data_IF_892485295588
#
_entry.id   IF_892485295588
#
_cell.length_a   1.000
_cell.length_b   1.000
_cell.length_c   1.000
_cell.angle_alpha   90.00
_cell.angle_beta   90.00
_cell.angle_gamma   90.00
#
_symmetry.space_group_name_H-M   'P 1'
#
loop_
_entity.id
_entity.type
_entity.pdbx_description
1 polymer ?
#
# COMPACT_ATOMS: atom_id res chain seq x y z
N UNK A 1 25.67 6.47 64.68
CA UNK A 1 24.50 7.89 64.68
C UNK A 1 23.50 7.92 63.73
N UNK A 2 22.70 6.48 64.15
CA UNK A 2 21.46 7.16 64.56
C UNK A 2 20.98 8.51 63.95
N UNK A 3 19.90 8.69 63.27
CA UNK A 3 18.14 7.84 63.69
C UNK A 3 17.09 7.95 62.04
N UNK A 4 16.45 6.72 61.68
CA UNK A 4 15.14 6.68 62.11
C UNK A 4 14.06 7.68 61.59
N UNK A 5 13.51 7.02 59.99
CA UNK A 5 12.09 6.23 59.87
C UNK A 5 11.09 7.35 60.28
N UNK A 6 10.15 7.59 59.38
CA UNK A 6 8.67 6.91 59.59
C UNK A 6 7.45 7.13 57.95
N UNK A 7 7.28 5.73 58.41
CA UNK A 7 6.14 5.53 57.53
C UNK A 7 5.02 5.85 58.42
N UNK A 8 3.79 6.07 57.62
CA UNK A 8 2.50 5.68 58.62
C UNK A 8 1.30 6.26 57.37
N UNK A 9 0.71 4.89 56.49
CA UNK A 9 -0.44 4.27 56.72
C UNK A 9 -2.07 5.18 56.22
N UNK A 10 -2.63 4.32 55.86
CA UNK A 10 -4.17 4.66 55.33
C UNK A 10 -5.12 4.72 56.43
N UNK A 11 -6.27 5.04 56.28
CA UNK A 11 -7.51 4.44 56.94
C UNK A 11 -8.49 4.32 55.58
N UNK A 12 -9.09 3.37 54.80
CA UNK A 12 -10.45 3.43 54.28
C UNK A 12 -11.38 4.04 55.28
N UNK A 13 -12.63 4.72 54.54
CA UNK A 13 -14.05 4.70 54.40
C UNK A 13 -15.02 4.86 53.24
N UNK A 14 -15.62 3.46 53.45
CA UNK A 14 -17.02 3.62 52.30
C UNK A 14 -17.94 4.29 52.69
N UNK A 15 -18.94 5.16 52.08
CA UNK A 15 -20.76 5.36 52.36
C UNK A 15 -21.32 5.81 51.23
N UNK A 16 -22.34 4.68 51.20
CA UNK A 16 -23.30 4.70 49.77
C UNK A 16 -24.20 6.00 50.33
N UNK A 17 -24.61 6.18 48.91
CA UNK A 17 -26.02 7.27 49.36
C UNK A 17 -26.95 6.79 48.10
N UNK A 18 -28.09 6.21 48.35
CA UNK A 18 -29.27 5.71 47.70
C UNK A 18 -30.59 6.82 47.67
N UNK A 19 -31.27 7.92 47.01
CA UNK A 19 -32.30 8.23 47.25
C UNK A 19 -33.42 8.42 46.36
N UNK A 20 -34.39 7.39 46.32
CA UNK A 20 -35.49 7.60 45.68
C UNK A 20 -36.32 8.17 46.20
N UNK A 21 -36.55 8.37 44.89
CA UNK A 21 -38.40 9.12 45.14
C UNK A 21 -39.33 8.71 43.74
N UNK A 22 -40.52 8.37 44.12
CA UNK A 22 -41.40 8.03 43.18
C UNK A 22 -42.58 9.04 43.22
N UNK A 23 -43.48 9.41 42.16
CA UNK A 23 -44.07 9.03 41.62
C UNK A 23 -45.23 10.07 40.71
N UNK A 24 -45.64 9.56 39.65
CA UNK A 24 -46.75 9.97 39.54
C UNK A 24 -46.55 10.72 37.14
N UNK A 25 -47.06 9.76 36.53
CA UNK A 25 -48.40 9.76 35.22
C UNK A 25 -48.37 10.64 34.74
N UNK A 26 -49.02 10.89 33.36
CA UNK A 26 -49.49 9.76 32.63
C UNK A 26 -48.98 9.84 31.10
N UNK A 27 -49.18 8.77 30.62
CA UNK A 27 -49.44 8.77 28.61
C UNK A 27 -48.52 8.31 27.84
N UNK A 28 -47.98 7.29 27.27
CA UNK A 28 -48.22 6.88 25.64
C UNK A 28 -47.29 6.77 24.87
N UNK A 29 -46.40 5.69 24.34
CA UNK A 29 -46.02 5.30 23.28
C UNK A 29 -44.38 5.75 23.14
N UNK A 30 -43.50 4.18 23.52
CA UNK A 30 -42.33 4.57 22.73
C UNK A 30 -41.86 2.87 22.46
N UNK A 31 -41.82 2.37 21.33
CA UNK A 31 -40.61 1.65 20.55
C UNK A 31 -39.69 1.34 20.62
N UNK A 32 -39.63 0.23 21.20
CA UNK A 32 -38.04 -0.04 21.51
C UNK A 32 -36.90 0.08 20.26
N UNK A 33 -35.99 1.01 20.66
CA UNK A 33 -34.78 0.75 20.01
C UNK A 33 -34.01 -0.25 19.80
N UNK A 34 -33.74 -1.13 18.56
CA UNK A 34 -33.18 -2.03 18.31
C UNK A 34 -31.49 -1.31 18.15
N UNK A 35 -30.50 -2.00 18.77
CA UNK A 35 -29.16 -1.98 18.77
C UNK A 35 -28.70 -1.41 17.90
N UNK A 36 -27.91 -0.15 18.59
CA UNK A 36 -27.13 0.91 17.60
C UNK A 36 -25.78 0.27 17.23
N UNK A 37 -25.30 -0.18 15.94
CA UNK A 37 -24.06 -0.72 15.29
C UNK A 37 -23.23 0.81 15.51
N UNK A 38 -21.75 0.65 15.87
CA UNK A 38 -21.34 2.03 15.80
C UNK A 38 -20.64 2.73 14.25
N UNK A 39 -21.54 3.38 14.11
CA UNK A 39 -20.60 4.46 13.26
C UNK A 39 -19.73 4.22 11.76
N UNK A 40 -21.08 3.93 11.30
CA UNK A 40 -20.60 4.39 9.73
C UNK A 40 -21.25 5.71 9.56
N UNK A 41 -20.78 7.10 9.02
CA UNK A 41 -21.37 7.85 9.16
C UNK A 41 -22.28 8.44 8.50
N UNK A 42 -22.91 8.85 8.69
CA UNK A 42 -25.05 9.02 8.49
C UNK A 42 -24.68 9.73 6.71
N UNK A 43 -24.39 8.62 6.10
CA UNK A 43 -24.91 9.46 4.62
C UNK A 43 -26.88 8.92 4.53
N UNK A 44 -27.64 9.88 5.18
CA UNK A 44 -28.65 10.25 5.52
C UNK A 44 -29.48 10.97 4.36
N UNK A 45 -28.60 10.64 2.97
CA UNK A 45 -29.22 11.49 1.70
C UNK A 45 -30.77 10.64 0.97
N UNK A 46 -31.08 9.50 1.67
CA UNK A 46 -32.10 8.81 1.53
C UNK A 46 -33.35 9.02 2.62
N UNK A 47 -34.01 9.70 2.19
CA UNK A 47 -35.66 10.27 2.92
C UNK A 47 -36.27 8.52 2.92
N UNK A 48 -36.28 8.10 4.03
CA UNK A 48 -37.26 7.03 4.73
C UNK A 48 -38.49 6.93 4.25
N UNK A 49 -38.88 7.95 3.29
CA UNK A 49 -40.43 7.93 2.81
C UNK A 49 -40.19 7.88 1.38
N UNK A 50 -39.09 8.05 0.46
CA UNK A 50 -38.59 7.87 -0.89
C UNK A 50 -38.23 6.00 -1.28
N UNK A 51 -37.33 5.85 -0.37
CA UNK A 51 -36.59 4.26 -0.62
C UNK A 51 -38.03 3.26 -0.77
N UNK A 52 -38.19 3.07 -1.80
CA UNK A 52 -39.64 2.20 -2.28
C UNK A 52 -38.85 0.41 -2.43
N UNK A 53 -38.32 -0.59 -1.28
CA UNK A 53 -37.75 -1.85 -1.49
C UNK A 53 -38.70 -2.56 -2.59
N UNK A 54 -38.47 -3.13 -3.66
CA UNK A 54 -38.93 -4.28 -5.01
C UNK A 54 -39.68 -3.13 -6.17
N UNK A 55 -39.18 -2.16 -6.52
CA UNK A 55 -39.44 -1.66 -7.21
C UNK A 55 -38.98 -1.51 -8.89
N UNK A 56 -37.55 -2.27 -8.56
CA UNK A 56 -36.37 -2.77 -9.81
C UNK A 56 -35.88 -1.44 -9.96
N UNK A 57 -35.39 -0.19 -9.50
CA UNK A 57 -35.02 0.91 -9.47
C UNK A 57 -33.38 1.13 -8.80
N UNK A 58 -33.20 2.12 -8.94
CA UNK A 58 -31.93 2.05 -7.99
C UNK A 58 -31.84 3.15 -7.42
N UNK A 59 -33.07 2.89 -6.14
CA UNK A 59 -33.46 4.26 -5.49
C UNK A 59 -32.11 4.82 -4.59
N UNK A 60 -30.96 4.36 -4.07
CA UNK A 60 -29.78 5.08 -3.24
C UNK A 60 -29.26 5.44 -4.61
N UNK A 61 -28.86 5.27 -5.60
CA UNK A 61 -28.24 5.79 -6.84
C UNK A 61 -26.47 5.10 -6.48
N UNK A 62 -26.32 3.94 -6.29
CA UNK A 62 -25.35 3.59 -6.32
C UNK A 62 -24.57 2.63 -7.47
N UNK A 63 -25.64 2.48 -8.63
CA UNK A 63 -25.72 1.72 -9.32
C UNK A 63 -26.06 -0.25 -10.07
N UNK A 64 -26.63 -0.30 -8.41
CA UNK A 64 -27.09 -1.34 -8.61
C UNK A 64 -28.95 -1.49 -7.87
N UNK A 65 -30.21 -1.97 -8.25
CA UNK A 65 -31.19 -2.08 -8.08
C UNK A 65 -31.02 -3.52 -6.85
N UNK A 66 -31.90 -3.13 -6.48
CA UNK A 66 -32.40 -4.65 -5.81
C UNK A 66 -32.81 -6.13 -6.80
N UNK A 67 -33.16 -5.56 -8.26
CA UNK A 67 -33.08 -6.92 -9.15
C UNK A 67 -31.83 -7.47 -9.31
N UNK A 68 -30.66 -6.40 -9.78
CA UNK A 68 -29.30 -6.64 -9.48
C UNK A 68 -28.74 -7.04 -8.23
N UNK A 69 -29.62 -7.29 -7.42
CA UNK A 69 -28.73 -7.80 -5.73
C UNK A 69 -28.96 -6.96 -5.02
N UNK A 70 -29.02 -5.90 -5.11
CA UNK A 70 -28.81 -5.29 -3.93
C UNK A 70 -29.79 -5.53 -2.96
N UNK A 71 -28.94 -5.50 -1.57
CA UNK A 71 -29.82 -6.22 -0.39
C UNK A 71 -29.75 -4.75 0.42
N UNK A 72 -29.69 -3.68 0.35
CA UNK A 72 -30.25 -2.07 0.88
C UNK A 72 -29.96 -1.41 -0.13
N UNK A 73 -31.01 -0.97 -0.88
CA UNK A 73 -31.39 0.00 -2.37
C UNK A 73 -31.85 1.21 -1.92
N UNK A 74 -31.56 1.31 -0.42
CA UNK A 74 -31.37 2.45 0.88
C UNK A 74 -29.86 3.35 0.75
N UNK A 75 -29.14 2.93 0.78
CA UNK A 75 -28.03 2.81 1.04
C UNK A 75 -26.77 2.38 -0.01
N UNK A 76 -25.70 3.27 -0.49
CA UNK A 76 -25.12 3.15 -1.06
C UNK A 76 -23.86 2.28 -1.00
N UNK A 77 -23.30 2.16 0.39
CA UNK A 77 -22.63 1.44 0.92
C UNK A 77 -22.96 -0.11 0.45
N UNK A 78 -23.39 -0.39 0.16
CA UNK A 78 -24.39 -1.91 0.48
C UNK A 78 -24.89 -2.27 -0.64
N UNK A 79 -23.58 -3.00 -1.48
CA UNK A 79 -24.05 -3.77 -3.24
C UNK A 79 -23.29 -4.57 -3.48
N UNK A 80 -23.52 -5.28 -4.66
CA UNK A 80 -22.99 -6.06 -5.26
C UNK A 80 -21.20 -5.50 -5.80
N UNK A 81 -20.79 -4.82 -5.98
CA UNK A 81 -19.64 -3.46 -6.02
C UNK A 81 -18.61 -3.39 -4.77
N UNK A 82 -19.79 -3.25 -3.38
CA UNK A 82 -18.77 -2.84 -2.65
C UNK A 82 -17.97 -3.90 -1.92
N UNK A 83 -16.91 -3.22 -1.29
CA UNK A 83 -15.75 -4.25 -0.14
C UNK A 83 -16.66 -4.23 1.20
N UNK A 84 -16.41 -5.62 1.58
CA UNK A 84 -16.79 -6.37 2.62
C UNK A 84 -15.97 -6.32 4.00
N UNK A 85 -15.86 -5.37 5.09
CA UNK A 85 -14.77 -5.25 5.86
C UNK A 85 -14.61 -6.01 7.12
N UNK A 86 -13.52 -6.82 7.31
CA UNK A 86 -13.27 -7.58 8.28
C UNK A 86 -13.86 -7.50 9.35
N UNK A 87 -14.56 -8.01 10.00
CA UNK A 87 -14.70 -8.19 11.32
C UNK A 87 -16.09 -7.22 11.98
N UNK A 88 -16.42 -7.01 10.84
CA UNK A 88 -18.17 -6.01 11.68
C UNK A 88 -18.76 -6.84 11.48
N UNK A 89 -18.92 -7.96 10.86
CA UNK A 89 -20.19 -8.82 10.87
C UNK A 89 -21.23 -8.36 9.77
N UNK A 90 -21.20 -8.05 9.35
CA UNK A 90 -21.68 -7.13 8.31
C UNK A 90 -21.48 -7.48 6.35
N UNK A 91 -22.77 -7.14 5.49
CA UNK A 91 -22.46 -8.13 4.10
C UNK A 91 -22.63 -6.96 3.52
N UNK A 92 -21.54 -6.03 2.89
CA UNK A 92 -21.66 -4.88 2.56
C UNK A 92 -21.89 -5.18 0.54
N UNK A 93 -21.66 -6.62 0.38
CA UNK A 93 -20.90 -6.92 -0.88
C UNK A 93 -22.50 -7.67 -1.42
N UNK A 94 -23.16 -7.96 -0.48
CA UNK A 94 -24.49 -8.29 -1.09
C UNK A 94 -24.45 -9.65 -1.38
N UNK A 95 -23.34 -10.74 -0.98
CA UNK A 95 -22.38 -11.67 -1.76
C UNK A 95 -24.06 -13.16 -0.72
N UNK A 96 -24.77 -12.36 0.51
CA UNK A 96 -25.22 -13.55 1.55
C UNK A 96 -24.21 -13.88 2.60
N UNK A 97 -23.14 -13.57 2.75
CA UNK A 97 -22.43 -14.07 3.81
C UNK A 97 -21.27 -12.84 4.09
N UNK A 98 -21.24 -12.47 5.71
CA UNK A 98 -20.67 -10.99 6.07
C UNK A 98 -19.02 -11.36 6.17
N UNK A 99 -18.50 -10.72 6.35
CA UNK A 99 -17.18 -10.68 6.34
C UNK A 99 -16.22 -11.60 5.41
N UNK A 100 -16.54 -11.96 4.15
CA UNK A 100 -16.26 -13.24 3.05
C UNK A 100 -15.10 -12.62 2.09
N UNK A 101 -14.54 -11.68 2.27
CA UNK A 101 -13.69 -11.19 1.65
C UNK A 101 -12.58 -12.29 1.40
N UNK A 102 -11.95 -12.72 0.05
CA UNK A 102 -11.42 -13.73 -0.60
C UNK A 102 -9.99 -13.18 -0.32
N UNK A 103 -9.23 -14.37 0.74
CA UNK A 103 -7.65 -14.01 1.64
C UNK A 103 -6.91 -15.61 0.94
N UNK A 104 -5.51 -14.92 1.39
CA UNK A 104 -4.45 -16.13 1.21
C UNK A 104 -4.25 -17.14 0.31
N UNK A 105 -4.56 -16.18 -1.40
CA UNK A 105 -4.49 -16.63 -2.72
C UNK A 105 -2.88 -16.74 -3.14
N UNK A 106 -2.27 -16.14 -2.18
CA UNK A 106 -0.89 -15.89 -2.86
C UNK A 106 0.02 -17.25 -2.60
N UNK A 107 -0.46 -18.65 -2.25
CA UNK A 107 0.36 -19.75 -1.95
C UNK A 107 0.51 -20.16 -3.56
N UNK A 108 1.94 -21.10 -4.01
CA UNK A 108 2.80 -21.66 -4.94
C UNK A 108 3.24 -20.84 -6.07
N UNK A 109 3.28 -19.67 -6.00
CA UNK A 109 3.68 -18.39 -7.04
C UNK A 109 5.77 -19.16 -7.29
N UNK A 110 5.89 -19.30 -8.19
CA UNK A 110 7.15 -19.64 -8.60
C UNK A 110 7.70 -18.29 -8.39
N UNK A 111 9.03 -18.29 -8.08
CA UNK A 111 9.86 -17.70 -7.64
C UNK A 111 10.20 -16.05 -8.55
N UNK A 112 10.23 -16.85 -10.14
CA UNK A 112 10.08 -15.78 -11.48
C UNK A 112 9.08 -16.40 -12.73
N UNK A 113 7.61 -16.45 -11.24
CA UNK A 113 6.26 -16.77 -12.15
C UNK A 113 6.08 -15.28 -13.45
N UNK A 114 5.85 -16.10 -14.92
CA UNK A 114 5.93 -15.42 -15.82
C UNK A 114 4.09 -14.82 -15.59
N UNK A 115 3.84 -15.43 -15.14
CA UNK A 115 1.80 -14.74 -14.73
C UNK A 115 1.83 -13.81 -13.71
N UNK A 116 1.96 -12.78 -14.14
CA UNK A 116 1.96 -11.25 -13.14
C UNK A 116 0.07 -11.35 -12.27
N UNK A 117 -0.37 -12.23 -12.61
CA UNK A 117 -1.60 -12.43 -11.40
C UNK A 117 -1.14 -12.91 -10.20
N UNK A 118 0.19 -14.00 -10.35
CA UNK A 118 1.08 -14.41 -9.33
C UNK A 118 1.43 -13.27 -7.93
N UNK A 119 2.21 -12.31 -9.18
CA UNK A 119 2.35 -11.31 -7.99
C UNK A 119 1.17 -10.50 -7.83
N UNK A 120 -0.04 -10.23 -8.42
CA UNK A 120 -1.40 -9.78 -8.12
C UNK A 120 -1.57 -9.98 -6.62
N UNK A 121 -1.43 -11.51 -6.69
CA UNK A 121 -2.11 -12.06 -5.37
C UNK A 121 -1.07 -12.00 -4.31
N UNK A 122 0.42 -11.73 -4.84
CA UNK A 122 1.62 -11.45 -3.43
C UNK A 122 1.50 -10.22 -2.89
N UNK A 123 0.60 -9.48 -3.11
CA UNK A 123 0.32 -7.86 -3.25
C UNK A 123 -1.18 -7.92 -1.89
N UNK A 124 -1.83 -9.43 -1.76
CA UNK A 124 -2.77 -9.19 -0.94
C UNK A 124 -4.38 -9.09 -2.05
N UNK A 125 -4.25 -8.91 -2.94
CA UNK A 125 -5.51 -9.07 -4.04
C UNK A 125 -5.89 -10.14 -4.92
N UNK A 126 -7.13 -10.59 -4.02
CA UNK A 126 -7.31 -12.23 -4.62
C UNK A 126 -9.06 -11.78 -5.11
N UNK A 127 -9.00 -10.67 -5.43
CA UNK A 127 -10.61 -10.17 -6.18
C UNK A 127 -10.43 -10.28 -7.88
N UNK A 128 -10.82 -11.12 -8.54
CA UNK A 128 -10.83 -10.66 -9.86
C UNK A 128 -12.17 -10.34 -10.38
N UNK A 129 -12.24 -9.68 -11.75
CA UNK A 129 -13.37 -8.92 -11.73
C UNK A 129 -13.26 -8.81 -13.81
N UNK A 130 -14.30 -8.87 -14.37
CA UNK A 130 -14.55 -8.47 -15.78
C UNK A 130 -15.22 -7.33 -16.11
N UNK A 131 -14.48 -6.68 -17.24
CA UNK A 131 -14.18 -4.64 -17.25
C UNK A 131 -16.68 -5.00 -17.99
N UNK A 132 -16.41 -5.67 -18.59
CA UNK A 132 -17.47 -5.55 -19.04
C UNK A 132 -19.34 -5.92 -18.31
N UNK A 133 -18.86 -6.46 -17.09
CA UNK A 133 -19.81 -7.27 -16.25
C UNK A 133 -20.53 -5.76 -15.28
N UNK A 134 -21.97 -6.75 -15.63
CA UNK A 134 -23.26 -5.60 -15.59
C UNK A 134 -24.45 -6.22 -14.22
N UNK A 135 -24.98 -5.32 -13.62
CA UNK A 135 -26.18 -6.42 -12.79
C UNK A 135 -25.05 -6.95 -11.66
N UNK A 136 -25.34 -7.72 -11.03
CA UNK A 136 -25.00 -9.00 -10.03
C UNK A 136 -23.89 -9.16 -10.23
N UNK A 137 -23.05 -9.01 -11.59
CA UNK A 137 -21.58 -9.90 -11.63
C UNK A 137 -20.76 -9.25 -11.97
N UNK A 138 -20.86 -7.38 -11.60
CA UNK A 138 -20.76 -6.62 -11.70
C UNK A 138 -19.65 -6.00 -10.31
N UNK A 139 -19.20 -7.20 -9.94
CA UNK A 139 -18.42 -6.75 -8.70
C UNK A 139 -17.02 -5.84 -8.93
N UNK A 140 -16.19 -5.67 -7.47
CA UNK A 140 -14.88 -4.78 -7.68
C UNK A 140 -14.10 -6.32 -7.87
N UNK A 141 -12.48 -5.53 -8.38
CA UNK A 141 -11.51 -6.54 -8.19
C UNK A 141 -10.45 -6.37 -9.56
N UNK A 142 -9.10 -7.00 -9.61
CA UNK A 142 -8.36 -6.79 -10.36
C UNK A 142 -8.91 -7.27 -11.74
N UNK A 143 -9.35 -6.20 -12.91
CA UNK A 143 -9.51 -6.57 -14.07
C UNK A 143 -8.02 -7.16 -15.36
N UNK A 144 -7.11 -6.78 -14.87
CA UNK A 144 -5.77 -7.28 -15.38
C UNK A 144 -4.41 -6.69 -15.21
N UNK A 145 -3.39 -7.54 -14.80
CA UNK A 145 -2.07 -7.66 -14.75
C UNK A 145 -1.30 -7.42 -15.44
N UNK A 146 0.02 -7.17 -15.65
CA UNK A 146 1.32 -6.95 -16.84
C UNK A 146 2.23 -6.97 -15.87
N UNK A 147 3.19 -7.61 -16.65
CA UNK A 147 4.81 -7.02 -15.92
C UNK A 147 5.31 -5.58 -17.38
N UNK A 148 5.88 -5.03 -16.39
CA UNK A 148 6.16 -3.46 -17.86
C UNK A 148 7.30 -2.98 -17.35
N UNK A 149 7.97 -2.31 -18.34
CA UNK A 149 9.10 -1.33 -18.11
C UNK A 149 8.18 -0.27 -17.62
N UNK A 150 8.78 1.06 -17.25
CA UNK A 150 8.79 2.33 -16.41
C UNK A 150 7.90 2.86 -17.29
N UNK A 151 8.01 3.03 -18.20
CA UNK A 151 6.91 3.72 -19.77
C UNK A 151 5.48 2.89 -20.23
N UNK A 152 5.51 1.63 -19.70
CA UNK A 152 4.24 0.68 -19.74
C UNK A 152 4.86 -0.18 -20.85
N UNK A 153 5.64 -0.25 -21.37
CA UNK A 153 5.87 -1.32 -22.51
C UNK A 153 6.39 -2.53 -21.63
N UNK A 154 6.08 -3.87 -22.60
CA UNK A 154 6.40 -5.32 -21.81
C UNK A 154 7.95 -5.27 -21.38
N UNK A 155 7.29 -5.70 -20.37
CA UNK A 155 8.86 -6.74 -19.63
C UNK A 155 8.80 -8.26 -19.61
N UNK A 156 9.68 -8.71 -20.06
CA UNK A 156 10.20 -10.31 -20.19
C UNK A 156 11.17 -10.49 -19.31
N UNK A 157 11.99 -9.89 -19.04
CA UNK A 157 12.66 -10.46 -18.16
C UNK A 157 12.57 -11.30 -16.78
N UNK A 158 12.69 -12.64 -17.03
CA UNK A 158 12.24 -13.28 -15.64
C UNK A 158 13.02 -12.69 -14.23
N UNK A 159 13.87 -12.11 -14.17
CA UNK A 159 14.79 -10.84 -13.16
C UNK A 159 14.08 -9.99 -12.74
N UNK A 160 13.66 -9.29 -13.65
CA UNK A 160 12.86 -8.08 -13.45
C UNK A 160 11.75 -8.53 -12.26
N UNK A 161 11.44 -9.59 -11.45
CA UNK A 161 10.63 -9.59 -10.68
C UNK A 161 10.88 -10.81 -9.82
N UNK A 162 10.37 -10.98 -8.46
CA UNK A 162 10.53 -12.02 -8.17
C UNK A 162 8.79 -11.88 -6.97
N UNK A 163 8.75 -13.52 -6.48
CA UNK A 163 7.74 -13.86 -5.75
C UNK A 163 7.98 -14.65 -4.54
N UNK A 164 8.15 -13.89 -3.67
CA UNK A 164 9.32 -14.82 -2.39
C UNK A 164 8.59 -15.04 -0.94
N UNK A 165 8.46 -15.96 -0.12
CA UNK A 165 8.70 -15.81 1.56
C UNK A 165 9.34 -15.14 2.18
N UNK A 166 10.42 -14.51 1.89
CA UNK A 166 11.12 -13.11 2.27
C UNK A 166 12.26 -12.80 1.46
N UNK A 167 12.95 -11.53 1.68
CA UNK A 167 13.85 -11.17 0.79
C UNK A 167 15.04 -10.48 1.80
N UNK A 168 15.79 -11.58 2.00
CA UNK A 168 16.71 -11.84 3.18
C UNK A 168 15.76 -11.48 5.01
N UNK A 169 16.10 -10.91 5.41
CA UNK A 169 15.60 -10.43 6.78
C UNK A 169 14.25 -9.84 6.77
N UNK A 170 13.86 -9.51 5.48
CA UNK A 170 12.20 -9.06 5.13
C UNK A 170 11.49 -10.25 5.01
N UNK A 171 10.07 -10.00 5.58
CA UNK A 171 9.42 -11.03 5.58
C UNK A 171 8.06 -10.21 4.60
N UNK A 172 6.77 -11.20 4.47
CA UNK A 172 5.68 -10.56 4.04
C UNK A 172 4.94 -10.22 5.36
N UNK A 173 4.51 -8.56 5.19
CA UNK A 173 3.84 -7.96 6.22
C UNK A 173 2.19 -8.47 6.23
N UNK A 174 1.58 -9.39 5.34
CA UNK A 174 0.33 -10.16 5.02
C UNK A 174 0.45 -11.19 4.17
N UNK A 175 -0.21 -12.39 4.16
CA UNK A 175 -0.17 -13.46 3.40
C UNK A 175 0.87 -14.46 3.49
N UNK A 176 1.77 -15.03 2.74
CA UNK A 176 2.41 -15.76 2.54
C UNK A 176 3.62 -15.31 1.60
N UNK A 177 3.72 -14.62 0.80
CA UNK A 177 4.58 -13.93 -0.12
C UNK A 177 4.55 -12.71 -0.44
N UNK A 178 5.76 -12.00 -0.70
CA UNK A 178 5.93 -10.56 -0.97
C UNK A 178 6.12 -10.36 -2.37
N UNK A 179 6.08 -9.36 -3.10
CA UNK A 179 7.01 -9.05 -4.42
C UNK A 179 7.97 -8.46 -4.45
N UNK A 180 9.11 -8.65 -5.15
CA UNK A 180 10.12 -7.77 -5.43
C UNK A 180 10.16 -7.26 -6.69
N UNK A 181 10.65 -6.08 -7.03
CA UNK A 181 11.22 -5.75 -8.42
C UNK A 181 12.52 -5.20 -8.33
N UNK A 182 12.94 -5.30 -9.35
CA UNK A 182 14.76 -4.52 -9.45
C UNK A 182 14.79 -3.81 -11.03
N UNK A 183 15.86 -3.02 -10.50
CA UNK A 183 16.62 -2.79 -11.98
C UNK A 183 18.20 -3.95 -11.95
N UNK A 184 18.34 -4.51 -11.28
CA UNK A 184 19.25 -5.90 -10.85
C UNK A 184 18.21 -6.77 -10.99
N UNK A 185 18.93 -8.21 -10.41
CA UNK A 185 17.82 -9.28 -10.21
C UNK A 185 17.37 -9.24 -8.59
N UNK A 186 15.75 -9.27 -9.07
CA UNK A 186 14.88 -9.21 -7.94
C UNK A 186 15.49 -10.61 -7.05
N UNK A 187 16.38 -11.13 -6.70
CA UNK A 187 17.22 -12.48 -5.61
C UNK A 187 17.78 -11.50 -4.55
N UNK A 188 18.00 -12.48 -3.39
CA UNK A 188 18.93 -12.85 -2.42
C UNK A 188 20.46 -13.30 -2.90
N UNK A 189 21.37 -13.59 -2.09
CA UNK A 189 22.49 -13.71 -2.90
C UNK A 189 22.37 -15.98 -2.78
N UNK A 190 21.15 -16.12 -2.14
CA UNK A 190 20.92 -17.78 -1.56
C UNK A 190 19.98 -17.82 -2.82
N UNK A 191 19.42 -17.22 -3.71
CA UNK A 191 18.23 -17.54 -4.50
C UNK A 191 18.72 -18.00 -5.83
N UNK A 192 18.17 -19.01 -6.93
CA UNK A 192 18.79 -19.22 -7.99
C UNK A 192 18.71 -17.89 -8.65
N UNK A 193 19.67 -17.39 -9.84
CA UNK A 193 19.20 -16.39 -10.77
C UNK A 193 19.82 -14.94 -10.12
N UNK A 194 20.85 -15.33 -8.88
CA UNK A 194 21.16 -14.19 -8.15
C UNK A 194 22.41 -13.69 -9.18
N UNK A 195 22.06 -12.08 -9.05
CA UNK A 195 23.38 -11.66 -9.65
C UNK A 195 24.10 -10.85 -8.89
N UNK A 196 25.54 -10.13 -8.75
CA UNK A 196 25.84 -9.08 -7.65
C UNK A 196 25.89 -7.68 -8.18
N UNK A 197 25.02 -7.46 -7.19
CA UNK A 197 24.07 -5.93 -7.06
C UNK A 197 25.05 -5.12 -8.00
N UNK A 198 26.32 -4.80 -7.90
CA UNK A 198 27.10 -3.96 -8.38
C UNK A 198 27.89 -4.73 -9.88
N UNK A 199 27.70 -3.85 -11.10
CA UNK A 199 28.10 -4.18 -12.05
C UNK A 199 26.96 -5.17 -13.25
N UNK A 200 25.68 -5.70 -12.49
CA UNK A 200 24.69 -6.48 -13.23
C UNK A 200 24.31 -5.53 -14.47
N UNK A 201 23.69 -6.23 -15.57
CA UNK A 201 22.80 -5.46 -16.19
C UNK A 201 22.40 -6.46 -17.16
N UNK A 202 21.15 -6.15 -17.31
CA UNK A 202 19.74 -6.76 -17.79
C UNK A 202 20.22 -6.01 -19.69
N UNK A 203 20.97 -5.15 -19.81
CA UNK A 203 21.29 -4.72 -20.96
C UNK A 203 20.16 -3.75 -21.92
N UNK A 204 18.96 -3.57 -21.21
CA UNK A 204 18.12 -2.63 -22.23
C UNK A 204 17.95 -1.38 -21.39
N UNK A 205 17.32 -0.94 -22.05
CA UNK A 205 16.32 0.55 -22.02
C UNK A 205 15.22 0.91 -21.99
N UNK A 206 14.35 2.22 -21.20
CA UNK A 206 13.27 2.23 -21.42
C UNK A 206 12.81 3.91 -21.49
N UNK A 207 11.57 4.54 -22.03
CA UNK A 207 11.04 5.56 -20.88
C UNK A 207 11.44 5.75 -19.64
N UNK A 208 10.22 6.30 -19.02
CA UNK A 208 9.96 6.71 -17.53
C UNK A 208 8.96 7.03 -17.82
N UNK A 209 7.99 6.81 -16.66
CA UNK A 209 6.56 7.31 -16.19
C UNK A 209 6.39 9.17 -16.48
N UNK A 210 5.24 9.46 -17.27
CA UNK A 210 4.74 11.05 -17.29
C UNK A 210 4.94 11.55 -15.87
N UNK A 211 6.04 13.11 -16.55
CA UNK A 211 6.73 13.89 -15.50
C UNK A 211 8.00 13.31 -14.42
N UNK A 212 8.68 12.03 -15.26
CA UNK A 212 9.83 11.90 -14.77
C UNK A 212 10.59 11.90 -16.38
N UNK A 213 12.48 12.27 -16.13
CA UNK A 213 12.72 11.97 -14.85
C UNK A 213 12.98 13.74 -14.37
N UNK A 214 13.11 13.63 -13.20
CA UNK A 214 12.75 15.51 -12.38
C UNK A 214 13.81 15.36 -11.60
N UNK A 215 13.77 16.12 -11.10
CA UNK A 215 14.77 16.82 -9.97
C UNK A 215 13.86 16.66 -8.44
N UNK A 216 14.83 15.77 -7.69
CA UNK A 216 14.19 15.44 -6.41
C UNK A 216 14.65 17.18 -5.51
N UNK A 217 13.26 17.62 -4.82
CA UNK A 217 12.95 18.85 -4.34
C UNK A 217 14.55 18.52 -2.88
N UNK A 218 15.34 17.93 -2.38
CA UNK A 218 16.54 17.61 -2.08
C UNK A 218 17.64 17.87 -2.37
N UNK A 219 17.74 17.59 -3.90
CA UNK A 219 18.61 17.72 -4.21
C UNK A 219 18.63 18.76 -6.21
N UNK A 220 18.64 20.25 -5.59
CA UNK A 220 17.91 20.88 -6.86
C UNK A 220 19.45 21.18 -8.23
N UNK A 221 18.78 21.48 -9.28
CA UNK A 221 19.70 21.55 -10.33
C UNK A 221 20.14 20.13 -11.04
N UNK A 222 19.88 19.20 -10.54
CA UNK A 222 20.31 17.91 -10.35
C UNK A 222 19.20 17.09 -10.88
N UNK A 223 19.19 16.36 -12.65
CA UNK A 223 17.66 15.73 -13.01
C UNK A 223 18.34 14.38 -13.23
N UNK A 224 18.16 13.18 -13.53
CA UNK A 224 18.42 11.86 -13.39
C UNK A 224 18.58 11.07 -14.88
N UNK A 225 19.43 10.72 -15.24
CA UNK A 225 19.85 10.05 -16.64
C UNK A 225 18.32 9.24 -17.31
N UNK A 226 19.04 8.62 -18.42
CA UNK A 226 17.96 7.48 -19.42
C UNK A 226 17.50 6.33 -18.11
N UNK A 227 16.66 5.93 -18.53
CA UNK A 227 16.61 4.38 -17.55
C UNK A 227 16.75 3.46 -18.21
N UNK A 228 17.79 2.43 -17.49
CA UNK A 228 18.02 1.27 -17.50
C UNK A 228 17.45 -0.09 -16.84
N UNK A 229 17.63 -1.21 -17.16
CA UNK A 229 17.01 -2.18 -17.07
C UNK A 229 16.00 -2.29 -15.78
N UNK A 230 15.13 -1.64 -16.14
CA UNK A 230 13.56 -0.96 -15.49
C UNK A 230 12.74 -2.39 -15.26
N UNK A 231 11.82 -2.38 -14.23
CA UNK A 231 11.10 -3.51 -13.67
C UNK A 231 9.54 -2.65 -13.35
N UNK A 232 8.27 -3.44 -13.90
CA UNK A 232 7.60 -2.79 -13.19
C UNK A 232 6.16 -3.71 -13.27
N UNK A 233 5.05 -3.80 -12.50
CA UNK A 233 3.69 -4.63 -12.33
C UNK A 233 2.95 -3.43 -12.77
N UNK A 234 2.04 -3.47 -14.06
CA UNK A 234 0.78 -2.86 -13.90
C UNK A 234 -0.50 -3.55 -13.73
N UNK A 235 -1.66 -3.18 -13.31
CA UNK A 235 -2.12 -3.14 -12.97
C UNK A 235 -3.92 -2.38 -13.52
N UNK A 236 -5.20 -2.77 -14.08
CA UNK A 236 -6.22 -2.27 -13.96
C UNK A 236 -7.11 -2.99 -13.33
N UNK A 237 -7.83 -1.94 -12.20
CA UNK A 237 -8.82 -2.51 -11.36
C UNK A 237 -9.90 -1.68 -10.84
N UNK A 238 -11.06 -2.66 -10.62
CA UNK A 238 -12.29 -1.62 -10.78
C UNK A 238 -12.09 -1.09 -9.40
N UNK A 239 -12.36 -0.26 -8.43
CA UNK A 239 -12.37 0.23 -7.19
C UNK A 239 -13.94 0.00 -6.54
N UNK A 240 -13.53 -1.10 -4.95
CA UNK A 240 -15.01 -1.06 -4.60
C UNK A 240 -15.63 0.03 -4.36
N UNK A 241 -17.06 -0.35 -4.05
CA UNK A 241 -18.26 1.10 -4.05
C UNK A 241 -17.91 2.11 -2.90
N UNK A 242 -18.06 1.37 -2.41
CA UNK A 242 -17.73 1.95 -0.75
C UNK A 242 -16.29 2.18 0.35
N UNK A 243 -15.22 2.47 -0.91
CA UNK A 243 -14.40 2.48 -0.73
C UNK A 243 -13.53 4.58 -0.52
N UNK A 244 -12.78 4.98 0.50
CA UNK A 244 -12.11 6.02 0.18
C UNK A 244 -10.48 6.18 -0.51
N UNK A 245 -10.30 5.17 -0.27
CA UNK A 245 -8.88 4.79 -0.54
C UNK A 245 -7.96 3.56 -0.75
N UNK A 246 -6.94 3.43 -1.10
CA UNK A 246 -6.03 2.07 -0.81
C UNK A 246 -4.46 2.59 -0.29
N UNK A 247 -4.19 1.43 0.39
CA UNK A 247 -3.01 1.59 0.70
C UNK A 247 -2.36 0.58 0.50
N UNK A 248 -0.84 0.46 0.52
CA UNK A 248 0.09 -0.59 -0.20
C UNK A 248 1.34 -0.28 0.83
N UNK A 249 2.17 -1.45 1.02
CA UNK A 249 3.55 -1.05 1.76
C UNK A 249 4.55 -1.54 0.97
N UNK A 250 5.32 -0.79 0.94
CA UNK A 250 6.44 -1.05 0.13
C UNK A 250 8.36 -0.60 1.06
N UNK A 251 9.24 -1.49 0.54
CA UNK A 251 10.62 -0.98 1.28
C UNK A 251 11.54 -1.01 0.07
N UNK A 252 12.28 0.09 -0.41
CA UNK A 252 13.21 0.15 -1.38
C UNK A 252 14.26 0.13 -1.07
N UNK A 253 15.47 -0.39 -1.69
CA UNK A 253 16.98 -0.76 -1.58
C UNK A 253 17.66 -0.23 -2.70
N UNK A 254 18.69 0.48 -2.19
CA UNK A 254 19.53 0.92 -3.25
C UNK A 254 20.94 1.21 -3.05
N UNK A 255 22.16 0.60 -4.06
CA UNK A 255 23.14 0.74 -3.69
C UNK A 255 24.21 2.25 -3.95
N UNK A 256 22.92 3.13 -4.46
CA UNK A 256 23.77 4.42 -4.48
C UNK A 256 23.94 5.17 -3.67
N UNK A 257 23.37 4.86 -2.03
CA UNK A 257 23.80 5.12 -0.87
C UNK A 257 25.28 4.40 -0.41
N UNK A 258 26.40 5.09 0.03
CA UNK A 258 26.39 6.39 0.23
C UNK A 258 26.75 7.34 -1.19
N UNK A 259 27.23 6.76 -1.88
CA UNK A 259 28.69 7.60 -2.63
C UNK A 259 27.87 8.31 -3.92
N UNK A 260 26.43 8.28 -4.00
CA UNK A 260 25.72 8.96 -5.15
C UNK A 260 24.74 9.84 -4.74
N UNK A 261 24.63 10.22 -3.52
CA UNK A 261 23.39 11.25 -3.32
C UNK A 261 23.09 12.43 -3.79
N UNK A 262 22.28 12.73 -4.26
CA UNK A 262 22.52 14.10 -5.07
C UNK A 262 22.69 14.32 -6.55
N UNK A 263 22.83 12.55 -6.73
CA UNK A 263 23.78 12.53 -8.21
C UNK A 263 22.57 12.21 -9.41
N UNK A 264 22.69 12.44 -10.69
CA UNK A 264 22.40 11.75 -11.93
C UNK A 264 22.04 10.15 -12.08
N UNK A 265 22.93 9.85 -11.05
CA UNK A 265 22.55 8.19 -11.26
C UNK A 265 21.86 7.24 -10.01
N UNK A 266 20.65 8.45 -9.34
CA UNK A 266 19.58 8.27 -8.17
C UNK A 266 18.69 7.17 -9.68
N UNK A 267 18.57 6.02 -8.80
CA UNK A 267 17.28 5.15 -9.28
C UNK A 267 15.95 5.53 -8.07
N UNK A 268 14.94 5.34 -9.24
CA UNK A 268 13.61 5.55 -8.41
C UNK A 268 12.90 4.72 -8.54
N UNK A 269 11.88 4.45 -7.41
CA UNK A 269 10.89 3.87 -7.21
C UNK A 269 9.37 4.63 -7.54
N UNK A 270 8.50 4.61 -8.39
CA UNK A 270 7.38 5.49 -8.64
C UNK A 270 6.09 4.49 -8.60
N UNK A 271 5.20 5.03 -7.72
CA UNK A 271 4.17 3.82 -7.87
C UNK A 271 3.00 5.15 -8.69
N UNK A 272 2.45 5.07 -9.52
CA UNK A 272 1.82 5.92 -10.96
C UNK A 272 0.48 5.57 -10.58
N UNK A 273 -0.62 6.32 -10.62
CA UNK A 273 -2.13 6.02 -10.53
C UNK A 273 -2.37 7.16 -11.44
N UNK A 274 -3.48 6.36 -12.09
CA UNK A 274 -4.31 6.89 -13.30
C UNK A 274 -5.63 6.36 -13.05
N UNK A 275 -7.15 7.01 -12.87
CA UNK A 275 -6.93 9.26 -13.30
C UNK A 275 -5.88 9.48 -12.18
N UNK A 276 -4.74 10.95 -12.78
CA UNK A 276 -4.28 10.96 -11.38
C UNK A 276 -5.09 11.79 -10.66
N UNK A 277 -4.46 11.59 -9.40
CA UNK A 277 -5.16 12.79 -8.30
C UNK A 277 -4.71 13.99 -8.30
N UNK A 278 -5.02 14.97 -8.57
CA UNK A 278 -5.10 16.32 -8.83
C UNK A 278 -4.34 17.03 -8.78
N UNK A 279 -3.92 16.80 -7.20
CA UNK A 279 -2.74 17.13 -6.22
C UNK A 279 -1.89 16.56 -6.90
N UNK A 280 -1.64 15.30 -7.21
CA UNK A 280 -0.37 14.77 -7.56
C UNK A 280 0.13 14.87 -9.16
N UNK A 281 0.31 15.80 -9.74
CA UNK A 281 0.06 15.53 -11.00
C UNK A 281 1.00 15.19 -12.09
N UNK A 282 1.82 14.65 -11.56
CA UNK A 282 2.84 13.87 -12.13
C UNK A 282 2.44 12.54 -11.99
N UNK A 283 1.41 12.23 -11.25
CA UNK A 283 0.35 10.68 -11.17
C UNK A 283 1.21 9.53 -10.03
N UNK A 284 2.33 10.59 -9.55
CA UNK A 284 3.21 9.63 -8.37
C UNK A 284 2.53 9.63 -7.12
N UNK A 285 2.25 8.12 -6.45
CA UNK A 285 1.34 8.80 -5.48
C UNK A 285 2.39 7.92 -4.00
N UNK A 286 3.68 8.00 -4.39
CA UNK A 286 4.58 7.39 -3.63
C UNK A 286 5.51 8.54 -3.24
N UNK A 287 5.94 9.17 -2.39
CA UNK A 287 6.69 10.55 -2.20
C UNK A 287 6.72 10.71 -0.83
N UNK A 288 7.74 11.42 -0.09
CA UNK A 288 7.92 11.67 1.16
C UNK A 288 6.96 13.00 1.22
N UNK A 289 7.08 13.24 2.64
CA UNK A 289 6.29 14.95 3.01
C UNK A 289 6.94 16.03 2.38
N UNK A 290 7.85 15.92 1.35
CA UNK A 290 7.71 17.64 0.99
C UNK A 290 7.95 17.09 -0.59
N UNK A 291 7.37 16.40 -1.23
CA UNK A 291 6.99 15.83 -2.85
C UNK A 291 8.76 14.98 -3.28
N UNK A 292 9.76 15.03 -2.17
CA UNK A 292 10.92 13.97 -2.95
C UNK A 292 10.05 12.34 -3.60
N UNK A 293 10.31 11.93 -4.68
CA UNK A 293 10.18 10.59 -4.67
C UNK A 293 10.69 9.62 -4.31
N UNK A 294 10.29 8.27 -4.00
CA UNK A 294 11.41 7.29 -3.49
C UNK A 294 12.51 6.80 -4.34
N UNK A 295 13.84 7.25 -3.74
CA UNK A 295 14.88 7.36 -4.00
C UNK A 295 15.91 7.40 -2.92
N UNK A 296 17.15 7.26 -3.19
CA UNK A 296 18.29 7.97 -2.00
C UNK A 296 18.29 9.47 -1.50
N UNK A 297 17.66 10.16 -2.52
CA UNK A 297 17.68 11.58 -2.14
C UNK A 297 16.21 11.42 -0.77
N UNK A 298 15.01 10.87 -0.91
CA UNK A 298 14.10 10.98 0.18
C UNK A 298 14.48 11.30 1.46
N UNK A 299 13.63 11.49 2.15
CA UNK A 299 13.63 11.63 3.72
C UNK A 299 13.63 10.57 4.64
N UNK A 300 12.65 9.49 3.85
CA UNK A 300 12.42 8.03 4.20
C UNK A 300 13.35 7.05 4.18
N UNK A 301 14.84 7.63 4.14
CA UNK A 301 15.65 6.71 3.76
C UNK A 301 16.45 6.78 5.41
N UNK A 302 15.94 4.95 6.09
CA UNK A 302 16.23 4.85 7.46
C UNK A 302 16.56 3.78 7.68
N UNK A 303 17.27 3.18 6.88
CA UNK A 303 17.94 2.27 7.26
C UNK A 303 19.22 1.85 6.68
N UNK A 304 20.22 2.46 7.28
CA UNK A 304 21.15 2.43 6.76
C UNK A 304 22.88 2.71 7.99
N UNK A 305 23.95 2.93 7.73
CA UNK A 305 24.87 3.30 9.16
C UNK A 305 24.93 4.66 8.61
N UNK A 306 24.16 5.36 9.99
CA UNK A 306 24.41 6.71 10.40
C UNK A 306 25.74 7.29 9.85
N UNK A 307 25.43 8.57 8.92
CA UNK A 307 26.51 9.57 8.30
C UNK A 307 26.17 10.63 8.17
N UNK A 308 27.30 11.33 7.72
CA UNK A 308 26.60 12.67 6.96
C UNK A 308 27.58 12.96 5.70
N UNK A 309 26.75 13.48 4.36
CA UNK A 309 26.91 13.48 3.29
C UNK A 309 27.00 14.55 3.08
N UNK A 310 27.86 15.59 1.84
CA UNK A 310 27.94 16.94 1.91
C UNK A 310 26.95 18.19 2.95
N UNK A 311 27.11 17.31 4.22
CA UNK A 311 26.24 18.30 5.95
C UNK A 311 24.82 17.95 5.88
N UNK A 312 24.47 17.22 4.74
CA UNK A 312 23.35 16.12 5.22
C UNK A 312 23.55 15.05 5.79
N UNK A 313 22.33 15.63 7.04
CA UNK A 313 22.66 14.12 8.19
C UNK A 313 21.93 13.15 7.99
N UNK A 314 22.06 12.23 8.02
CA UNK A 314 21.48 10.90 7.90
C UNK A 314 21.82 10.14 8.86
N UNK A 315 20.61 9.88 9.98
CA UNK A 315 20.67 9.23 11.17
C UNK A 315 20.18 7.87 11.26
N UNK A 316 19.64 7.32 10.31
CA UNK A 316 19.18 5.91 9.93
C UNK A 316 18.82 5.49 11.05
N UNK A 317 17.22 5.61 11.58
CA UNK A 317 17.08 5.26 13.12
C UNK A 317 16.80 3.81 13.02
N UNK A 318 16.68 3.24 11.96
CA UNK A 318 16.59 1.57 11.40
C UNK A 318 17.79 0.84 11.42
N UNK A 319 18.65 1.53 11.32
CA UNK A 319 20.00 0.29 11.44
C UNK A 319 20.24 0.18 10.27
N UNK A 320 20.69 -0.97 10.40
CA UNK A 320 21.24 -1.88 9.00
C UNK A 320 20.00 -3.25 8.80
N UNK A 321 19.22 -3.64 9.90
CA UNK A 321 19.10 -5.02 10.47
C UNK A 321 17.95 -5.89 9.29
N UNK A 322 17.77 -4.78 8.33
CA UNK A 322 17.15 -5.00 7.27
C UNK A 322 17.61 -5.28 6.18
N UNK A 323 18.88 -5.07 5.96
CA UNK A 323 19.42 -5.07 4.94
C UNK A 323 20.19 -6.56 4.81
N UNK A 324 20.35 -6.98 5.99
CA UNK A 324 20.80 -8.82 6.37
C UNK A 324 20.20 -9.70 5.40
N UNK A 325 21.08 -10.36 4.19
CA UNK A 325 21.05 -11.53 3.30
C UNK A 325 19.88 -10.55 2.34
N UNK A 326 20.00 -9.68 2.05
CA UNK A 326 19.46 -9.08 0.80
C UNK A 326 20.26 -8.58 -0.12
N UNK A 327 21.51 -8.85 -0.11
CA UNK A 327 23.08 -8.33 -0.82
C UNK A 327 23.43 -6.96 -0.74
N UNK A 328 22.22 -5.73 -0.62
CA UNK A 328 22.92 -4.68 -0.17
C UNK A 328 23.60 -4.68 1.44
N UNK A 329 23.77 -5.35 2.16
CA UNK A 329 24.89 -5.97 3.28
C UNK A 329 26.06 -5.88 3.30
N UNK A 330 26.45 -6.88 1.96
CA UNK A 330 27.30 -7.34 1.50
C UNK A 330 28.11 -6.95 0.45
N UNK A 331 27.90 -6.40 -0.36
CA UNK A 331 28.33 -5.39 -1.61
C UNK A 331 29.36 -4.60 -1.38
N UNK A 332 30.57 -4.20 -1.09
CA UNK A 332 31.09 -3.42 -1.38
C UNK A 332 31.49 -2.47 -2.64
N UNK A 333 31.77 -1.58 -2.11
CA UNK A 333 32.24 -0.48 -3.46
C UNK A 333 33.27 0.63 -2.90
N UNK A 334 33.67 1.88 -4.07
CA UNK A 334 34.79 2.83 -3.49
C UNK A 334 34.17 3.64 -2.88
N UNK A 335 32.77 3.74 -2.09
CA UNK A 335 32.14 4.37 -1.78
C UNK A 335 31.80 3.77 0.27
N UNK A 336 31.52 2.75 0.07
CA UNK A 336 30.90 1.75 1.17
C UNK A 336 31.62 0.32 1.41
N UNK A 337 32.45 0.24 2.48
CA UNK A 337 33.23 -0.96 2.93
C UNK A 337 31.32 -1.90 3.01
N UNK A 338 30.47 -1.75 2.38
CA UNK A 338 29.39 -2.47 2.74
C UNK A 338 28.94 -1.70 4.39
N UNK A 339 27.50 -1.69 5.08
CA UNK A 339 26.54 -1.91 3.91
C UNK A 339 25.81 -0.83 3.23
N UNK A 340 24.89 -0.94 2.51
CA UNK A 340 24.18 0.32 1.75
C UNK A 340 22.70 0.79 2.45
N UNK A 341 21.99 1.18 1.87
CA UNK A 341 20.91 1.47 2.29
C UNK A 341 19.06 0.84 1.74
N UNK A 342 18.23 1.03 2.90
CA UNK A 342 17.07 1.18 2.52
C UNK A 342 15.98 2.05 3.18
N UNK A 343 14.92 2.10 2.20
CA UNK A 343 14.00 3.00 3.30
C UNK A 343 13.56 2.30 4.36
N UNK A 344 13.22 1.22 4.11
CA UNK A 344 12.33 0.22 5.51
C UNK A 344 11.17 0.58 5.27
N UNK A 345 10.14 -0.42 5.50
CA UNK A 345 8.78 -0.48 4.87
C UNK A 345 7.88 1.05 5.21
N UNK A 346 7.47 1.50 4.21
CA UNK A 346 6.80 2.53 4.34
C UNK A 346 5.62 2.21 3.45
N UNK A 347 4.36 2.70 4.08
CA UNK A 347 2.84 2.85 3.70
C UNK A 347 2.64 3.62 3.22
N UNK A 348 2.44 3.77 1.57
CA UNK A 348 1.84 4.56 0.77
C UNK A 348 0.00 4.61 0.64
N UNK A 349 -0.58 5.80 1.03
CA UNK A 349 -1.86 5.88 0.93
C UNK A 349 -2.03 6.70 -0.35
N UNK A 350 -3.26 6.33 -0.72
CA UNK A 350 -3.81 7.12 -1.98
C UNK A 350 -5.40 7.01 -2.29
N UNK A 351 -5.92 8.20 -2.43
CA UNK A 351 -7.50 8.46 -2.28
C UNK A 351 -7.67 8.28 -3.89
N UNK A 352 -9.00 7.27 -3.88
CA UNK A 352 -9.80 6.94 -4.94
C UNK A 352 -11.53 6.86 -4.80
N UNK A 353 -11.87 7.23 -6.00
CA UNK A 353 -13.49 7.34 -6.57
C UNK A 353 -13.80 5.83 -6.68
N UNK A 354 -14.65 5.41 -5.33
CA UNK A 354 -15.33 4.08 -5.48
C UNK A 354 -16.61 3.81 -6.61
N UNK A 355 -16.41 2.30 -7.38
CA UNK A 355 -17.16 2.34 -8.74
C UNK A 355 -16.01 2.45 -10.06
N UNK A 356 -15.16 3.24 -9.86
CA UNK A 356 -14.24 3.70 -10.86
C UNK A 356 -13.24 2.79 -11.24
N UNK A 357 -12.85 2.56 -12.45
CA UNK A 357 -11.95 1.72 -12.47
C UNK A 357 -10.16 2.78 -12.72
N UNK A 358 -9.20 2.46 -12.03
CA UNK A 358 -7.76 2.98 -11.81
C UNK A 358 -6.69 1.63 -12.62
N UNK A 359 -5.87 2.89 -12.52
CA UNK A 359 -4.65 1.72 -13.28
C UNK A 359 -3.47 2.24 -12.38
N UNK A 360 -3.04 1.12 -11.73
CA UNK A 360 -1.68 1.15 -11.09
C UNK A 360 -0.42 1.30 -11.50
N UNK A 361 0.96 1.75 -11.08
CA UNK A 361 1.81 1.14 -11.94
C UNK A 361 2.99 1.32 -11.29
N UNK A 362 3.62 0.21 -10.48
CA UNK A 362 4.38 0.17 -9.50
C UNK A 362 5.87 -0.29 -10.41
N UNK A 363 6.57 0.85 -10.29
CA UNK A 363 7.57 0.88 -11.28
C UNK A 363 9.61 1.08 -10.35
N UNK A 364 10.27 0.48 -11.41
CA UNK A 364 11.63 0.77 -10.52
C UNK A 364 12.59 1.20 -12.23
N UNK A 365 13.39 1.73 -12.00
CA UNK A 365 14.61 1.93 -12.64
C UNK A 365 15.95 2.48 -12.14
N UNK A 366 16.91 1.36 -12.65
CA UNK A 366 18.42 2.62 -12.53
C UNK A 366 18.93 3.44 -13.54
N UNK A 367 19.12 5.09 -12.95
CA UNK A 367 19.25 5.95 -13.51
C UNK A 367 20.53 6.31 -14.38
N UNK A 368 20.84 6.39 -15.53
CA UNK A 368 21.82 6.67 -16.66
C UNK A 368 22.74 5.51 -17.00
N UNK A 369 23.34 4.19 -15.89
CA UNK A 369 23.96 3.89 -16.16
C UNK A 369 23.85 2.20 -16.13
N UNK A 370 22.97 1.52 -15.45
CA UNK A 370 22.58 0.17 -15.28
C UNK A 370 23.71 -0.26 -14.48
N UNK A 371 24.58 0.70 -13.35
CA UNK A 371 25.39 -0.16 -12.86
C UNK A 371 24.98 -1.09 -11.30
N UNK A 372 24.30 0.20 -10.17
CA UNK A 372 24.13 0.01 -9.81
C UNK A 372 22.72 -0.59 -8.83
N UNK A 373 22.44 -1.45 -8.72
CA UNK A 373 20.92 -2.03 -8.55
C UNK A 373 20.17 -1.66 -7.77
N UNK A 374 18.99 -1.19 -7.72
CA UNK A 374 17.55 -1.18 -6.94
C UNK A 374 17.46 -1.80 -6.88
N UNK A 375 16.11 -2.18 -5.56
CA UNK A 375 14.90 -2.95 -5.49
C UNK A 375 14.19 -2.62 -4.81
N UNK A 376 12.95 -2.52 -5.48
CA UNK A 376 11.50 -2.63 -3.95
C UNK A 376 10.74 -3.93 -3.89
N UNK A 377 10.55 -3.70 -2.94
CA UNK A 377 9.70 -4.73 -1.95
C UNK A 377 8.12 -4.64 -1.93
N UNK A 378 7.28 -4.96 -2.76
CA UNK A 378 5.76 -4.23 -1.93
C UNK A 378 4.70 -5.39 -1.88
N UNK A 379 3.60 -5.07 -0.85
CA UNK A 379 3.33 -6.00 -0.19
C UNK A 379 2.12 -4.69 0.50
N UNK A 380 0.96 -5.82 1.04
CA UNK A 380 -0.06 -5.63 1.74
C UNK A 380 -0.95 -4.33 1.00
N UNK A 381 -1.06 -4.56 0.31
CA UNK A 381 -2.24 -3.52 -0.78
C UNK A 381 -3.76 -4.54 -0.05
N UNK A 382 -4.35 -2.73 0.43
CA UNK A 382 -5.90 -2.99 1.12
C UNK A 382 -6.43 -1.96 1.02
N UNK A 383 -8.13 -1.93 0.54
CA UNK A 383 -8.75 -0.88 0.72
C UNK A 383 -8.84 -0.50 2.42
N UNK A 384 -9.99 1.22 1.91
CA UNK A 384 -10.20 2.04 3.58
C UNK A 384 -11.32 2.26 3.05
N UNK A 385 -12.57 2.81 3.95
CA UNK A 385 -13.36 3.81 4.21
C UNK A 385 -13.10 5.10 4.29
N UNK A 386 -11.63 5.19 4.44
CA UNK A 386 -10.86 6.96 5.12
C UNK A 386 -10.14 7.22 3.69
N UNK A 387 -10.57 8.61 3.66
CA UNK A 387 -9.61 9.51 2.78
C UNK A 387 -8.53 9.91 3.68
N UNK A 388 -7.80 8.85 3.22
CA UNK A 388 -6.16 9.47 3.57
C UNK A 388 -5.22 9.03 2.53
N UNK A 389 -3.59 9.97 2.17
CA UNK A 389 -2.86 10.44 1.26
C UNK A 389 -1.65 10.19 1.96
N UNK A 390 -0.80 10.25 1.15
CA UNK A 390 1.03 10.47 1.08
C UNK A 390 1.49 8.82 1.54
N UNK A 391 2.80 9.37 1.81
CA UNK A 391 3.68 8.10 2.49
C UNK A 391 4.14 8.48 3.80
N UNK A 392 4.86 7.19 4.68
CA UNK A 392 5.13 7.65 6.02
C UNK A 392 5.46 5.90 6.14
N UNK A 393 6.25 6.51 7.27
CA UNK A 393 7.20 4.62 8.10
C UNK A 393 6.17 3.68 8.17
N UNK A 394 6.00 2.54 8.33
CA UNK A 394 4.66 1.82 8.61
C UNK A 394 4.75 1.60 9.87
N UNK A 395 3.49 1.19 10.33
CA UNK A 395 3.36 1.42 11.67
C UNK A 395 3.41 -0.51 12.22
N UNK A 396 3.54 -1.43 10.97
CA UNK A 396 3.71 -3.11 11.28
C UNK A 396 5.33 -2.84 11.31
N UNK A 397 5.71 -3.69 11.80
CA UNK A 397 7.16 -3.94 11.79
C UNK A 397 7.86 -4.93 12.38
#
# INVERSE_FOLDING_TARGET
MQHLLRLSAIPLVSAALLAACALGGSDAVTQTPDAAAPGFGDDLDADPTTCRLQNGIDDDGDGYSEAEGDCDDCRKAFNPGAYDYDGNGIDEDCSGVPDDEPKGCDVGAALDDPDAAAAVRALGLCRWASLDANGKPKTWGVISAKYVKPDGTPETDPLSHGIMTAFGANTPLDGKTLLALSSGSARTPDMPGYHDLLGYRKGYKSGVPEGYPKESPACPGTVSGQANDGAGLELEIRVPTNVKSFHVDQNFFTLEFPGYVCSKYNDFYVLDMSPKVPEYPDGNVAFDAVGNPISVNNALLQVCEPRTIDGRNYPCPLGVASLKGTGFDTVSDDYSPAPHAATGWLTTWAPVQGGTTIRLRFTIWDSSDGNLDSTVLVDRFAWADVDRRGTAPSEIR
#
